data_IF_052887662388
#
_entry.id   IF_052887662388
#
_cell.length_a   1.000
_cell.length_b   1.000
_cell.length_c   1.000
_cell.angle_alpha   90.00
_cell.angle_beta   90.00
_cell.angle_gamma   90.00
#
_symmetry.space_group_name_H-M   'P 1'
#
loop_
_entity.id
_entity.type
_entity.pdbx_description
1 polymer ?
#
# COMPACT_ATOMS: atom_id res chain seq x y z
N UNK A 1 -22.50 -17.91 21.42
CA UNK A 1 -21.12 -17.89 21.11
C UNK A 1 -20.96 -16.51 21.41
N UNK A 2 -19.80 -15.95 22.15
CA UNK A 2 -19.54 -14.77 22.58
C UNK A 2 -19.69 -13.73 21.49
N UNK A 3 -19.92 -12.70 21.66
CA UNK A 3 -20.66 -11.42 21.32
C UNK A 3 -18.67 -10.93 20.46
N UNK A 4 -17.60 -11.34 18.99
CA UNK A 4 -16.62 -10.70 18.89
C UNK A 4 -16.54 -9.30 19.27
N UNK A 5 -15.59 -8.95 20.09
CA UNK A 5 -15.35 -7.62 20.14
C UNK A 5 -14.58 -7.40 19.35
N UNK A 6 -14.64 -5.63 19.32
CA UNK A 6 -14.59 -4.99 18.08
C UNK A 6 -12.66 -4.68 18.68
N UNK A 7 -11.83 -4.22 17.55
CA UNK A 7 -10.51 -3.85 18.04
C UNK A 7 -10.19 -2.24 18.92
N UNK A 8 -11.89 -1.32 18.37
CA UNK A 8 -11.87 -0.66 19.10
C UNK A 8 -11.70 -0.73 20.55
N UNK A 9 -12.31 -1.70 21.55
CA UNK A 9 -12.40 -1.89 22.77
C UNK A 9 -11.46 -2.36 23.31
N UNK A 10 -9.86 -2.54 22.98
CA UNK A 10 -8.83 -3.21 23.54
C UNK A 10 -8.27 -1.61 24.04
N UNK A 11 -7.34 -2.11 25.21
CA UNK A 11 -7.00 -1.48 25.96
C UNK A 11 -5.71 -0.81 24.74
N UNK A 12 -5.39 0.27 25.23
CA UNK A 12 -4.51 1.34 24.02
C UNK A 12 -2.97 0.96 24.03
N UNK A 13 -2.36 0.36 25.24
CA UNK A 13 -1.40 -0.68 24.43
C UNK A 13 -1.07 -1.90 23.63
N UNK A 14 -2.12 -2.13 23.97
CA UNK A 14 -2.68 -3.51 22.37
C UNK A 14 -2.98 -2.95 21.48
N UNK A 15 -3.67 -1.64 21.27
CA UNK A 15 -3.48 -1.12 20.07
C UNK A 15 -2.21 -0.66 19.53
N UNK A 16 -1.17 -0.17 20.38
CA UNK A 16 0.05 0.30 19.99
C UNK A 16 0.65 -0.98 19.41
N UNK A 17 1.03 -2.16 20.60
CA UNK A 17 1.63 -3.54 19.54
C UNK A 17 0.93 -3.65 18.53
N UNK A 18 -0.35 -4.04 18.43
CA UNK A 18 -1.33 -4.28 17.12
C UNK A 18 -0.65 -3.46 15.80
N UNK A 19 -0.81 -2.03 16.44
CA UNK A 19 -0.10 -1.30 14.81
C UNK A 19 1.30 -1.53 15.10
N UNK A 20 2.39 -1.42 15.97
CA UNK A 20 3.84 -2.18 15.07
C UNK A 20 3.52 -3.15 14.73
N UNK A 21 3.12 -3.88 14.93
CA UNK A 21 2.96 -5.85 13.99
C UNK A 21 2.30 -5.27 12.91
N UNK A 22 0.91 -4.72 12.54
CA UNK A 22 0.47 -4.52 11.15
C UNK A 22 1.73 -3.40 10.12
N UNK A 23 2.37 -2.33 10.71
CA UNK A 23 3.26 -1.78 10.03
C UNK A 23 4.82 -2.50 9.87
N UNK A 24 5.13 -4.02 10.60
CA UNK A 24 6.18 -4.69 10.92
C UNK A 24 5.90 -5.69 9.25
N UNK A 25 4.27 -6.28 9.61
CA UNK A 25 4.14 -6.84 8.56
C UNK A 25 3.61 -6.36 6.92
N UNK A 26 3.60 -5.29 6.94
CA UNK A 26 3.11 -4.28 5.59
C UNK A 26 1.38 -4.55 5.28
N UNK A 27 0.95 -4.59 6.84
CA UNK A 27 -0.64 -4.54 6.77
C UNK A 27 -1.01 -6.20 6.48
N UNK A 28 -0.41 -7.16 6.68
CA UNK A 28 -0.72 -8.73 5.92
C UNK A 28 -0.70 -9.49 6.96
N UNK A 29 -1.51 -10.59 6.98
CA UNK A 29 -1.02 -12.04 7.78
C UNK A 29 -2.60 -11.20 9.24
N UNK A 30 -3.49 -10.98 8.87
CA UNK A 30 -4.74 -10.74 9.79
C UNK A 30 -5.01 -11.54 10.87
N UNK A 31 -5.17 -13.29 10.02
CA UNK A 31 -5.38 -14.83 11.02
C UNK A 31 -4.62 -14.45 12.13
N UNK A 32 -3.45 -14.34 12.07
CA UNK A 32 -1.83 -14.49 12.79
C UNK A 32 -2.70 -13.39 13.68
N UNK A 33 -2.35 -12.38 13.30
CA UNK A 33 -3.02 -11.15 14.22
C UNK A 33 -3.91 -11.76 15.27
N UNK A 34 -5.24 -11.72 14.87
CA UNK A 34 -6.70 -12.34 15.78
C UNK A 34 -5.99 -13.53 16.14
N UNK A 35 -5.38 -14.43 16.07
CA UNK A 35 -4.92 -16.22 16.74
C UNK A 35 -3.52 -15.20 18.10
N UNK A 36 -2.92 -14.42 17.94
CA UNK A 36 -2.45 -13.71 18.87
C UNK A 36 -3.03 -13.15 20.21
N UNK A 37 -4.07 -12.14 19.48
CA UNK A 37 -5.06 -11.30 19.76
C UNK A 37 -5.86 -12.41 20.78
N UNK A 38 -6.29 -13.13 20.52
CA UNK A 38 -7.46 -14.45 20.96
C UNK A 38 -6.41 -15.20 22.20
N UNK A 39 -5.27 -15.28 21.72
CA UNK A 39 -3.97 -15.88 23.17
C UNK A 39 -3.90 -14.84 24.26
N UNK A 40 -4.11 -13.78 24.09
CA UNK A 40 -4.25 -13.04 24.97
C UNK A 40 -5.20 -12.69 25.69
N UNK A 41 -6.43 -13.37 25.77
CA UNK A 41 -8.15 -13.17 25.95
C UNK A 41 -8.47 -12.65 25.46
N UNK A 42 -8.35 -11.76 24.46
CA UNK A 42 -9.14 -10.69 23.34
C UNK A 42 -10.06 -11.88 22.19
N UNK A 43 -11.26 -12.06 22.31
CA UNK A 43 -11.71 -12.53 21.57
C UNK A 43 -12.22 -11.80 20.18
N UNK A 44 -10.87 -11.75 19.35
CA UNK A 44 -11.38 -10.77 18.40
C UNK A 44 -11.23 -11.55 16.97
N UNK A 45 -12.60 -11.50 15.70
CA UNK A 45 -12.23 -11.88 14.86
C UNK A 45 -11.48 -11.33 13.72
N UNK A 46 -10.93 -12.15 12.66
CA UNK A 46 -10.01 -11.41 11.46
C UNK A 46 -10.83 -9.88 10.83
N UNK A 47 -11.94 -10.19 11.01
CA UNK A 47 -13.03 -9.39 10.08
C UNK A 47 -12.88 -8.07 11.11
N UNK A 48 -12.79 -8.47 12.05
CA UNK A 48 -12.44 -7.13 13.55
C UNK A 48 -11.18 -6.36 12.77
N UNK A 49 -10.11 -7.39 12.91
CA UNK A 49 -8.64 -6.95 12.55
C UNK A 49 -8.62 -6.34 11.52
N UNK A 50 -8.86 -6.55 10.17
CA UNK A 50 -9.13 -6.27 8.94
C UNK A 50 -9.52 -4.51 8.98
N UNK A 51 -10.82 -4.31 9.18
CA UNK A 51 -11.86 -3.30 9.14
C UNK A 51 -10.88 -2.53 10.21
N UNK A 52 -10.30 -2.84 11.34
CA UNK A 52 -9.30 -1.63 12.05
C UNK A 52 -7.82 -1.45 11.31
N UNK A 53 -7.08 -2.33 10.76
CA UNK A 53 -6.26 -2.15 10.23
C UNK A 53 -6.48 -0.97 8.32
N UNK A 54 -7.67 -1.37 7.67
CA UNK A 54 -8.09 -0.44 6.90
C UNK A 54 -7.90 1.22 7.21
N UNK A 55 -8.72 1.01 8.76
CA UNK A 55 -9.27 2.55 8.92
C UNK A 55 -7.80 3.16 9.32
N UNK A 56 -6.74 2.30 9.76
CA UNK A 56 -5.76 2.83 10.15
C UNK A 56 -4.94 2.79 9.09
N UNK A 57 -4.91 2.51 7.79
CA UNK A 57 -4.08 2.60 6.89
C UNK A 57 -4.21 3.60 6.32
N UNK A 58 -5.93 4.36 5.70
CA UNK A 58 -6.42 4.99 5.41
C UNK A 58 -5.97 6.74 6.47
N UNK A 59 -6.11 6.33 7.84
CA UNK A 59 -5.19 7.35 8.70
C UNK A 59 -4.09 8.13 8.35
N UNK A 60 -2.97 6.80 8.20
CA UNK A 60 -1.71 6.88 7.82
C UNK A 60 -1.86 7.68 7.14
N UNK A 61 -2.16 7.56 5.31
CA UNK A 61 -2.53 8.00 4.44
C UNK A 61 -2.64 9.68 4.23
N UNK A 62 -3.80 9.93 5.63
CA UNK A 62 -3.84 11.03 5.25
C UNK A 62 -3.13 12.02 6.24
N UNK A 63 -2.38 11.58 7.64
CA UNK A 63 -1.65 11.82 8.02
C UNK A 63 0.01 12.34 7.21
N UNK A 64 -0.18 11.59 6.32
CA UNK A 64 1.14 11.61 5.25
C UNK A 64 0.82 12.36 4.18
N UNK A 65 0.14 13.20 4.78
CA UNK A 65 0.63 14.29 3.69
C UNK A 65 1.83 15.07 3.06
N UNK A 66 2.86 14.17 3.15
CA UNK A 66 3.92 13.70 2.46
C UNK A 66 3.80 13.15 0.58
N UNK A 67 3.00 13.90 -0.24
CA UNK A 67 3.22 13.31 -1.78
C UNK A 67 4.21 12.79 -2.09
N UNK A 68 3.71 11.30 -1.81
CA UNK A 68 5.24 10.37 -1.67
C UNK A 68 5.75 9.10 -2.13
N UNK A 69 4.53 8.28 -2.18
CA UNK A 69 4.59 6.95 -2.78
C UNK A 69 3.22 6.79 -4.11
N UNK A 70 2.09 7.08 -4.09
CA UNK A 70 1.36 6.53 -5.25
C UNK A 70 1.86 8.04 -5.97
N UNK A 71 1.41 9.12 -5.69
CA UNK A 71 1.79 10.83 -6.29
C UNK A 71 3.76 10.48 -7.20
N UNK A 72 4.03 10.23 -6.33
CA UNK A 72 5.47 10.13 -6.76
C UNK A 72 5.61 9.05 -7.82
N UNK A 73 5.43 7.78 -7.90
CA UNK A 73 5.56 6.73 -8.85
C UNK A 73 4.78 6.72 -10.18
N UNK A 74 3.39 7.88 -10.07
CA UNK A 74 2.65 8.54 -10.96
C UNK A 74 3.80 9.75 -11.56
N UNK A 75 4.53 10.49 -10.60
CA UNK A 75 5.01 11.70 -11.12
C UNK A 75 6.30 11.28 -12.34
N UNK A 76 6.89 10.08 -11.32
CA UNK A 76 7.82 9.50 -12.18
C UNK A 76 7.74 8.63 -13.75
N UNK A 77 6.18 8.12 -13.76
CA UNK A 77 5.81 7.65 -14.92
C UNK A 77 5.66 8.65 -15.90
N UNK A 78 4.74 9.89 -15.23
CA UNK A 78 4.42 10.70 -16.36
C UNK A 78 5.71 11.63 -17.14
N UNK A 79 6.66 11.50 -15.80
CA UNK A 79 8.08 12.03 -16.28
C UNK A 79 8.95 11.24 -17.35
N UNK A 80 8.83 9.62 -17.29
CA UNK A 80 9.56 8.72 -18.34
C UNK A 80 8.53 8.91 -19.51
N UNK A 81 7.40 9.32 -19.11
CA UNK A 81 6.40 9.36 -20.84
C UNK A 81 6.80 10.58 -21.58
N UNK A 82 6.61 11.51 -20.44
CA UNK A 82 7.42 13.12 -21.05
C UNK A 82 9.12 13.21 -21.60
N UNK A 83 9.92 12.45 -20.98
CA UNK A 83 11.16 12.39 -21.80
C UNK A 83 10.93 11.62 -22.86
N UNK A 84 10.40 10.01 -22.95
CA UNK A 84 10.15 9.15 -24.64
C UNK A 84 9.37 9.83 -25.34
N UNK A 85 8.30 10.76 -24.92
CA UNK A 85 7.31 11.92 -25.93
C UNK A 85 8.74 12.62 -26.66
N UNK A 86 9.49 13.00 -26.15
CA UNK A 86 10.32 14.35 -26.61
C UNK A 86 11.59 13.88 -27.39
N UNK A 87 12.38 12.30 -26.58
CA UNK A 87 13.66 11.90 -27.80
C UNK A 87 12.80 11.21 -29.00
N UNK A 88 11.58 10.85 -29.37
CA UNK A 88 10.96 10.29 -30.13
C UNK A 88 10.38 11.59 -31.17
N UNK A 89 11.90 12.85 -31.40
CA UNK A 89 11.79 13.43 -32.37
C UNK A 89 12.19 12.26 -33.55
N UNK A 90 11.16 12.27 -34.42
CA UNK A 90 11.81 12.09 -35.69
C UNK A 90 9.92 12.45 -36.42
N UNK A 91 10.73 12.64 -38.03
CA UNK A 91 9.40 13.46 -38.20
C UNK A 91 8.61 12.87 -39.24
N UNK A 92 7.95 11.75 -38.31
CA UNK A 92 6.54 11.11 -38.76
C UNK A 92 5.92 10.35 -37.74
N UNK A 93 4.06 9.96 -37.56
CA UNK A 93 3.68 10.08 -36.67
C UNK A 93 4.10 8.25 -35.77
N UNK A 94 4.49 8.84 -34.87
CA UNK A 94 4.98 7.82 -34.26
C UNK A 94 4.12 6.59 -33.75
N UNK A 95 3.63 5.57 -34.23
CA UNK A 95 2.15 4.71 -33.56
C UNK A 95 2.33 4.52 -32.21
N UNK A 96 1.32 4.84 -31.42
CA UNK A 96 1.11 4.44 -30.21
C UNK A 96 1.55 3.27 -29.17
N UNK A 97 1.61 2.42 -30.15
CA UNK A 97 1.97 1.43 -30.01
C UNK A 97 3.65 1.32 -29.62
N UNK A 98 4.19 1.79 -29.90
CA UNK A 98 5.83 2.23 -30.25
C UNK A 98 6.49 2.87 -28.51
N UNK A 99 5.12 3.85 -28.39
CA UNK A 99 5.26 4.81 -27.22
C UNK A 99 5.22 4.04 -25.71
N UNK A 100 4.25 3.04 -26.34
CA UNK A 100 3.60 2.49 -24.96
C UNK A 100 4.56 1.47 -24.17
N UNK A 101 4.62 0.19 -25.67
CA UNK A 101 6.26 -0.42 -25.01
C UNK A 101 7.45 -0.23 -24.58
N UNK A 102 7.47 0.83 -24.76
CA UNK A 102 9.50 2.24 -24.37
C UNK A 102 8.83 2.53 -23.07
N UNK A 103 7.61 2.67 -22.65
CA UNK A 103 7.04 3.01 -21.60
C UNK A 103 7.22 1.86 -20.92
N UNK A 104 6.75 0.51 -20.93
CA UNK A 104 6.71 -0.53 -20.07
C UNK A 104 8.19 -0.94 -20.20
N UNK A 105 9.00 -0.82 -20.98
CA UNK A 105 10.73 -1.18 -21.28
C UNK A 105 10.86 -0.30 -20.51
N UNK A 106 10.70 1.24 -19.80
CA UNK A 106 11.42 2.22 -18.85
C UNK A 106 10.74 1.50 -17.44
N UNK A 107 9.60 1.07 -17.60
CA UNK A 107 9.36 0.91 -16.04
C UNK A 107 9.63 -1.01 -15.64
N UNK A 108 9.67 -1.82 -16.55
CA UNK A 108 10.46 -2.99 -16.41
C UNK A 108 12.12 -2.81 -15.77
N UNK A 109 13.11 -1.60 -16.34
CA UNK A 109 14.02 -1.42 -16.15
C UNK A 109 14.29 -0.43 -14.51
N UNK A 110 13.20 0.37 -14.17
CA UNK A 110 12.83 1.10 -13.07
C UNK A 110 12.70 -0.14 -12.07
N UNK A 111 11.62 -1.22 -12.23
CA UNK A 111 11.72 -1.79 -11.09
C UNK A 111 12.62 -3.15 -10.76
N UNK A 112 13.54 -3.47 -11.54
CA UNK A 112 14.28 -4.16 -11.92
C UNK A 112 15.85 -3.96 -11.00
N UNK A 113 15.67 -2.97 -10.87
CA UNK A 113 16.79 -1.98 -9.56
C UNK A 113 16.93 -1.93 -7.92
N UNK A 114 16.19 -3.24 -7.36
CA UNK A 114 15.83 -3.44 -6.28
C UNK A 114 16.54 -4.81 -5.74
#
# INVERSE_FOLDING_TARGET
>A
MARPQTVNQLPDHIKQELNKKLTENSFSGYVQLAEWLNAMGYAVSKSSVHRYAERRRLSLIADSDAPGTTAEILDIKIRCLDIAARCLKSDGKVPANDVTKYAESLMSWLYDQK
#
